data_IF_422441626762
#
_entry.id   IF_422441626762
#
_cell.length_a   1.000
_cell.length_b   1.000
_cell.length_c   1.000
_cell.angle_alpha   90.00
_cell.angle_beta   90.00
_cell.angle_gamma   90.00
#
_symmetry.space_group_name_H-M   'P 1'
#
loop_
_entity.id
_entity.type
_entity.pdbx_description
1 polymer ?
#
# COMPACT_ATOMS: atom_id res chain seq x y z
N UNK A 1 0.98 11.70 9.23
CA UNK A 1 1.81 11.39 7.42
C UNK A 1 2.72 9.92 7.65
N UNK A 2 2.34 9.34 6.53
CA UNK A 2 3.49 7.60 6.35
C UNK A 2 3.73 8.16 4.95
N UNK A 3 4.82 7.84 4.63
CA UNK A 3 5.50 7.98 3.54
C UNK A 3 5.84 6.28 3.39
N UNK A 4 6.02 5.99 2.19
CA UNK A 4 5.67 4.91 1.64
C UNK A 4 6.48 4.38 0.35
N UNK A 5 7.63 3.89 0.57
CA UNK A 5 8.66 3.62 -0.82
C UNK A 5 8.11 2.66 -1.34
N UNK A 6 7.68 2.06 -2.49
CA UNK A 6 6.41 1.01 -2.93
C UNK A 6 6.61 1.55 -4.52
N UNK A 7 7.08 0.57 -5.67
CA UNK A 7 7.05 -1.36 -4.97
C UNK A 7 8.52 -1.43 -4.26
N UNK A 8 8.39 -3.07 -4.01
CA UNK A 8 9.59 -3.80 -3.79
C UNK A 8 10.93 -2.95 -4.65
N UNK A 9 11.91 -2.76 -4.17
CA UNK A 9 12.77 -2.18 -5.45
C UNK A 9 13.50 -0.60 -5.31
N UNK A 10 12.08 0.16 -4.50
CA UNK A 10 12.07 1.29 -4.83
C UNK A 10 12.42 2.22 -3.24
N UNK A 11 13.50 3.41 -3.35
CA UNK A 11 14.04 3.81 -1.85
C UNK A 11 14.64 2.44 -1.45
N UNK A 12 13.95 2.27 -0.52
CA UNK A 12 14.69 1.51 0.76
C UNK A 12 13.84 -0.13 0.87
N UNK A 13 12.53 0.37 -0.11
CA UNK A 13 12.27 -1.29 0.42
C UNK A 13 13.01 -2.42 -0.83
N UNK A 14 12.95 -3.22 -0.42
CA UNK A 14 13.26 -4.51 -0.69
C UNK A 14 13.02 -5.84 -0.95
N UNK A 15 12.97 -6.86 -1.73
CA UNK A 15 12.90 -8.41 -1.50
C UNK A 15 14.06 -9.33 -1.67
N UNK A 16 14.28 -9.98 -0.83
CA UNK A 16 15.50 -11.50 -0.97
C UNK A 16 14.79 -12.15 -2.35
N UNK A 17 13.94 -11.86 -2.99
CA UNK A 17 13.19 -12.61 -4.07
C UNK A 17 13.23 -11.99 -5.36
N UNK A 18 13.80 -12.42 -6.64
CA UNK A 18 14.19 -11.55 -7.61
C UNK A 18 13.32 -11.13 -7.90
N UNK A 19 12.04 -12.28 -8.41
CA UNK A 19 11.08 -12.07 -9.33
C UNK A 19 9.83 -11.09 -8.41
N UNK A 20 9.88 -10.55 -7.07
CA UNK A 20 8.88 -10.02 -6.90
C UNK A 20 9.67 -8.28 -7.20
N UNK A 21 10.68 -8.15 -8.17
CA UNK A 21 11.11 -7.22 -8.43
C UNK A 21 10.30 -6.93 -9.99
N UNK A 22 9.57 -7.89 -10.32
CA UNK A 22 8.48 -7.73 -11.59
C UNK A 22 7.28 -7.38 -11.21
N UNK A 23 7.15 -5.84 -11.31
CA UNK A 23 6.18 -4.88 -10.55
C UNK A 23 4.67 -4.58 -11.21
N UNK A 24 4.08 -4.17 -11.10
CA UNK A 24 2.58 -3.77 -11.82
C UNK A 24 2.00 -3.64 -10.89
N UNK A 25 0.70 -2.92 -11.47
CA UNK A 25 -0.24 -1.56 -10.80
C UNK A 25 -1.07 -2.36 -9.72
N UNK A 26 -1.59 -3.47 -10.11
CA UNK A 26 -2.20 -4.77 -9.46
C UNK A 26 -1.65 -5.19 -7.84
N UNK A 27 -0.08 -5.56 -8.43
CA UNK A 27 0.65 -6.16 -7.91
C UNK A 27 1.23 -5.29 -6.49
N UNK A 28 1.56 -3.78 -6.77
CA UNK A 28 1.71 -2.87 -6.19
C UNK A 28 0.66 -2.42 -5.08
N UNK A 29 -1.07 -2.04 -5.69
CA UNK A 29 -1.58 -1.94 -5.00
C UNK A 29 -2.20 -3.11 -3.68
N UNK A 30 -2.24 -4.65 -3.85
CA UNK A 30 -2.21 -5.62 -3.37
C UNK A 30 -1.46 -5.54 -1.66
N UNK A 31 0.22 -5.57 -2.59
CA UNK A 31 1.62 -5.06 -1.44
C UNK A 31 1.37 -4.01 -0.65
N UNK A 32 0.96 -3.04 -0.95
CA UNK A 32 0.56 -2.16 -0.13
C UNK A 32 -0.99 -1.68 0.58
N UNK A 33 -1.30 -2.40 0.27
CA UNK A 33 -2.62 -2.83 1.34
C UNK A 33 -2.26 -4.21 2.22
N UNK A 34 -1.42 -4.73 2.13
CA UNK A 34 -1.14 -5.64 3.15
C UNK A 34 0.06 -4.85 3.88
N UNK A 35 0.75 -4.23 3.61
CA UNK A 35 1.39 -3.03 4.21
C UNK A 35 0.70 -2.50 5.48
N UNK A 36 -0.32 -1.58 4.81
CA UNK A 36 -1.15 -1.28 5.86
C UNK A 36 -2.10 -1.98 6.52
N UNK A 37 -2.28 -3.50 6.15
CA UNK A 37 -3.14 -3.99 7.54
C UNK A 37 -2.24 -4.29 8.58
N UNK A 38 -0.63 -4.89 8.17
CA UNK A 38 0.46 -5.32 8.96
C UNK A 38 0.56 -3.72 9.62
N UNK A 39 1.09 -2.70 8.76
CA UNK A 39 1.26 -1.30 9.85
C UNK A 39 -0.16 -0.55 11.04
N UNK A 40 -1.49 -1.18 10.92
CA UNK A 40 -2.78 -0.87 11.67
C UNK A 40 -2.34 -1.76 12.78
N UNK A 41 -2.01 -3.08 12.46
CA UNK A 41 -1.87 -4.17 13.58
C UNK A 41 -0.66 -4.21 14.30
N UNK A 42 0.29 -3.33 13.76
CA UNK A 42 1.73 -2.64 14.58
C UNK A 42 1.37 -1.65 15.45
N UNK A 43 0.17 -0.39 14.62
CA UNK A 43 0.19 0.49 15.28
C UNK A 43 -1.54 0.76 16.01
N UNK A 44 -2.36 0.50 16.69
CA UNK A 44 -3.69 0.25 16.60
C UNK A 44 -4.25 1.36 17.03
N UNK A 45 -3.65 1.92 17.33
CA UNK A 45 -4.05 3.37 18.35
C UNK A 45 -4.21 4.52 17.15
N UNK A 46 -4.24 4.25 15.74
CA UNK A 46 -4.41 4.98 14.68
C UNK A 46 -5.49 4.83 13.97
N UNK A 47 -6.27 3.03 14.45
CA UNK A 47 -7.62 2.94 13.84
C UNK A 47 -8.78 3.39 13.93
N UNK A 48 -8.72 4.38 14.53
CA UNK A 48 -10.30 5.30 14.99
C UNK A 48 -9.53 7.01 14.24
N UNK A 49 -8.59 7.17 13.00
CA UNK A 49 -8.42 8.78 12.98
C UNK A 49 -9.42 7.92 11.49
N UNK A 50 -9.35 9.38 10.88
CA UNK A 50 -9.41 9.61 9.75
C UNK A 50 -8.36 9.54 8.35
N UNK A 51 -8.56 8.53 7.50
CA UNK A 51 -7.63 7.96 6.56
C UNK A 51 -7.68 8.52 5.74
N UNK A 52 -6.50 9.31 5.22
CA UNK A 52 -6.70 9.17 3.48
C UNK A 52 -5.44 9.41 2.96
N UNK A 53 -5.18 8.41 1.43
CA UNK A 53 -4.66 8.19 0.65
C UNK A 53 -4.16 9.21 -0.79
N UNK A 54 -3.15 9.83 -0.43
CA UNK A 54 -2.44 10.92 -1.50
C UNK A 54 -1.16 10.53 -2.27
N UNK A 55 -0.77 11.08 -3.40
CA UNK A 55 0.39 11.21 -3.98
C UNK A 55 0.13 12.09 -4.83
N UNK A 56 1.62 12.03 -5.75
CA UNK A 56 1.60 13.12 -7.23
C UNK A 56 2.18 11.78 -8.45
N UNK A 57 2.24 12.50 -9.72
CA UNK A 57 2.79 11.69 -10.91
C UNK A 57 2.34 10.94 -11.35
N UNK A 58 2.68 9.31 -11.22
CA UNK A 58 2.64 8.06 -11.44
C UNK A 58 1.54 7.32 -10.03
N UNK A 59 1.56 8.26 -8.94
CA UNK A 59 0.62 7.90 -7.96
C UNK A 59 -0.96 8.37 -8.31
N UNK A 60 -1.19 8.88 -9.26
CA UNK A 60 -2.56 9.21 -9.51
C UNK A 60 -3.31 7.61 -10.32
N UNK A 61 -2.39 6.48 -10.21
CA UNK A 61 -2.72 5.23 -10.46
C UNK A 61 -2.69 4.49 -9.59
N UNK A 62 -1.49 4.72 -8.69
CA UNK A 62 -1.42 3.71 -7.57
C UNK A 62 -2.55 4.35 -6.22
N UNK A 63 -3.06 5.15 -6.35
CA UNK A 63 -4.05 6.30 -5.38
C UNK A 63 -5.41 5.79 -5.75
N UNK A 64 -5.94 5.54 -6.62
CA UNK A 64 -7.15 5.18 -6.79
C UNK A 64 -7.33 3.04 -6.85
N UNK A 65 -5.96 2.83 -7.50
CA UNK A 65 -5.83 1.05 -7.35
C UNK A 65 -5.67 0.86 -5.82
N UNK A 66 -4.84 1.56 -4.70
CA UNK A 66 -5.19 0.77 -3.61
C UNK A 66 -6.21 1.32 -2.86
N UNK A 67 -6.93 2.16 -3.02
CA UNK A 67 -8.28 2.87 -2.48
C UNK A 67 -9.20 1.64 -2.72
N UNK A 68 -9.07 1.46 -3.79
CA UNK A 68 -10.06 0.21 -4.17
C UNK A 68 -10.03 -0.92 -3.76
N UNK A 69 -8.39 -1.51 -3.59
CA UNK A 69 -8.17 -2.92 -2.44
C UNK A 69 -8.16 -2.38 -0.96
N UNK A 70 -8.27 -1.33 -0.16
CA UNK A 70 -8.78 -0.88 0.86
C UNK A 70 -10.62 -1.11 0.94
N UNK A 71 -10.92 -0.57 0.17
CA UNK A 71 -12.57 -0.66 -0.04
C UNK A 71 -12.87 -2.10 0.02
N UNK A 72 -12.43 -2.95 -1.06
CA UNK A 72 -12.67 -4.23 -1.36
C UNK A 72 -12.48 -4.77 0.35
N UNK A 73 -11.44 -4.86 1.15
CA UNK A 73 -10.86 -5.28 2.46
C UNK A 73 -11.75 -5.26 3.65
N UNK A 74 -12.69 -3.99 3.79
CA UNK A 74 -13.34 -3.71 3.91
C UNK A 74 -14.73 -4.49 3.49
N UNK A 75 -15.53 -4.34 2.71
CA UNK A 75 -16.29 -4.84 2.45
C UNK A 75 -16.23 -6.86 2.49
N UNK A 76 -15.13 -6.89 2.46
CA UNK A 76 -14.34 -8.25 2.96
C UNK A 76 -14.79 -9.02 3.97
N UNK A 77 -14.92 -8.04 5.08
CA UNK A 77 -14.52 -8.59 6.59
C UNK A 77 -13.09 -8.64 7.73
#
# INVERSE_FOLDING_TARGET
MIYLDSPAGVGLSYSNNVSDYETGDLKTAADSHTFLLKWFQLYPEFLSNPFYIAGESYAGVYVPTLSHEVVKGIQGG
#
